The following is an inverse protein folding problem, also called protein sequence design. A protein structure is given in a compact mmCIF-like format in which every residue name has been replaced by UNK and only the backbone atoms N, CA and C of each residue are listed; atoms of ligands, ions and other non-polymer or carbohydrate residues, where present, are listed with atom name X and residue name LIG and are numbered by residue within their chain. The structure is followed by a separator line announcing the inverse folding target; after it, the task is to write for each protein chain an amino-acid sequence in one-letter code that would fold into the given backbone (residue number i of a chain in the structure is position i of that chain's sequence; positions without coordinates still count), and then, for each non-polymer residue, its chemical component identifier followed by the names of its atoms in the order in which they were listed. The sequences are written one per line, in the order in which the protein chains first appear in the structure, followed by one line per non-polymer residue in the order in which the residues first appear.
data_IF_261552131547
#
_entry.id   IF_261552131547
#
_cell.length_a   1.000
_cell.length_b   1.000
_cell.length_c   1.000
_cell.angle_alpha   90.00
_cell.angle_beta   90.00
_cell.angle_gamma   90.00
#
_symmetry.space_group_name_H-M   'P 1'
#
loop_
_entity.id
_entity.type
_entity.pdbx_description
1 polymer ?
#
# COMPACT_ATOMS: atom_id res chain seq x y z
N UNK A 1 7.79 -4.18 13.26
CA UNK A 1 6.99 -3.63 13.90
C UNK A 1 6.96 -2.39 13.77
N UNK A 2 5.53 -2.14 13.40
CA UNK A 2 5.24 -0.15 13.21
C UNK A 2 5.59 0.81 14.56
N UNK A 3 6.04 1.52 13.60
CA UNK A 3 6.80 2.80 14.68
C UNK A 3 5.72 4.13 14.39
N UNK A 4 5.14 4.28 15.65
CA UNK A 4 4.56 5.43 15.80
C UNK A 4 4.59 6.67 16.77
N UNK A 5 4.65 7.87 16.22
CA UNK A 5 5.10 9.64 16.76
C UNK A 5 4.17 9.90 17.65
N UNK A 6 4.54 10.05 19.21
CA UNK A 6 3.89 10.40 20.54
C UNK A 6 4.14 12.17 20.25
N UNK A 7 3.54 12.46 21.35
CA UNK A 7 3.58 14.09 21.41
C UNK A 7 3.27 14.03 22.98
N UNK A 8 4.85 14.52 23.91
CA UNK A 8 4.00 14.83 25.47
C UNK A 8 4.47 16.56 25.60
N UNK A 9 3.53 16.96 26.25
CA UNK A 9 3.56 18.50 26.22
C UNK A 9 4.60 19.24 27.05
N UNK A 10 5.01 18.03 27.63
CA UNK A 10 6.73 18.74 28.70
C UNK A 10 7.96 18.36 27.62
N UNK A 11 7.61 17.20 27.42
CA UNK A 11 9.07 16.89 26.49
C UNK A 11 9.07 16.85 25.02
N UNK A 12 8.43 16.86 24.83
CA UNK A 12 8.04 16.89 23.03
C UNK A 12 7.80 15.73 22.51
N UNK A 13 7.57 15.47 21.01
CA UNK A 13 7.64 14.54 20.63
C UNK A 13 8.58 13.37 20.32
N UNK A 14 8.16 12.13 20.72
CA UNK A 14 9.03 10.62 20.69
C UNK A 14 8.24 9.78 20.03
N UNK A 15 9.06 8.58 19.59
CA UNK A 15 8.50 7.47 18.74
C UNK A 15 8.78 6.12 19.81
N UNK A 16 7.67 5.33 19.27
CA UNK A 16 7.11 3.83 19.64
C UNK A 16 6.82 2.93 19.10
N UNK A 17 7.22 1.72 19.31
CA UNK A 17 7.45 0.68 18.18
C UNK A 17 5.50 -0.10 19.20
N UNK A 18 4.49 -0.26 18.38
CA UNK A 18 3.57 -0.80 19.17
C UNK A 18 2.55 -1.44 17.87
N UNK A 19 2.18 -2.87 18.17
CA UNK A 19 1.20 -3.19 17.69
C UNK A 19 0.02 -2.44 16.42
N UNK A 20 0.02 -2.81 15.43
CA UNK A 20 -1.33 -1.85 15.25
C UNK A 20 -2.89 -1.77 15.70
N UNK A 21 -3.24 -2.75 16.55
CA UNK A 21 -4.39 -2.92 17.34
C UNK A 21 -4.28 -1.93 18.69
N UNK A 22 -2.86 -1.50 19.32
CA UNK A 22 -2.64 -0.19 20.36
C UNK A 22 -2.05 1.05 19.81
N UNK A 23 -1.95 0.99 18.69
CA UNK A 23 -1.50 2.07 18.18
C UNK A 23 -2.42 3.77 18.61
N UNK A 24 -3.68 3.25 19.28
CA UNK A 24 -4.40 4.94 19.01
C UNK A 24 -4.15 4.88 21.03
N UNK A 25 -3.72 3.71 21.65
CA UNK A 25 -4.07 3.69 23.20
C UNK A 25 -2.55 4.98 23.80
N UNK A 26 -3.08 5.78 24.82
CA UNK A 26 -2.36 6.28 25.41
C UNK A 26 -0.83 5.68 26.08
N UNK A 27 0.45 6.54 25.39
CA UNK A 27 1.67 5.93 26.00
C UNK A 27 2.58 7.17 27.38
N UNK A 28 2.91 6.37 28.06
CA UNK A 28 3.33 7.16 29.56
C UNK A 28 4.99 7.45 28.37
N UNK A 29 5.46 9.24 28.86
CA UNK A 29 6.67 9.82 28.01
C UNK A 29 7.66 8.90 29.00
N UNK A 30 8.50 8.53 28.18
CA UNK A 30 10.28 7.73 28.83
C UNK A 30 10.98 9.11 29.56
N UNK A 31 10.65 9.96 29.43
CA UNK A 31 11.35 10.97 30.60
C UNK A 31 11.10 11.49 32.08
N UNK A 32 9.18 11.81 31.89
CA UNK A 32 8.40 12.54 33.05
C UNK A 32 7.56 11.70 33.11
N UNK A 33 6.88 10.50 32.42
CA UNK A 33 5.53 9.18 32.91
C UNK A 33 4.46 9.92 32.27
N UNK A 34 4.06 11.36 32.09
CA UNK A 34 3.30 12.24 31.71
C UNK A 34 2.30 11.47 30.73
N UNK A 35 1.22 11.70 30.38
CA UNK A 35 0.52 10.70 29.48
C UNK A 35 0.50 11.68 27.97
N UNK A 36 1.34 11.04 27.26
CA UNK A 36 1.34 11.28 25.47
C UNK A 36 0.43 10.47 24.62
N UNK A 37 -0.24 11.25 23.94
CA UNK A 37 -1.12 10.52 23.00
C UNK A 37 -0.18 11.04 21.38
N UNK A 38 -1.06 9.80 20.85
CA UNK A 38 -0.78 9.51 19.23
C UNK A 38 -0.79 10.84 18.75
N UNK A 39 0.49 11.42 18.02
CA UNK A 39 0.46 12.00 16.95
C UNK A 39 0.18 11.61 15.30
N UNK A 40 -0.84 11.98 14.68
CA UNK A 40 -1.14 11.99 13.06
C UNK A 40 -0.54 12.33 12.57
N UNK A 41 0.39 11.48 11.29
CA UNK A 41 1.16 12.73 10.44
C UNK A 41 0.14 12.88 9.46
N UNK A 42 -0.05 14.13 9.50
CA UNK A 42 -0.84 14.65 7.99
C UNK A 42 0.37 14.06 6.75
N UNK A 43 -0.15 13.30 5.98
CA UNK A 43 0.54 12.97 4.42
C UNK A 43 0.86 14.46 3.94
N UNK A 44 1.90 14.53 3.35
CA UNK A 44 2.00 15.84 2.52
C UNK A 44 1.24 15.73 1.36
N UNK A 45 -0.11 16.06 0.86
CA UNK A 45 -0.73 16.57 0.11
C UNK A 45 -0.14 16.93 -1.20
N UNK A 46 0.92 16.17 -1.73
CA UNK A 46 1.58 16.67 -3.11
C UNK A 46 0.68 17.62 -3.93
N UNK A 47 0.06 18.47 -3.73
CA UNK A 47 -0.78 18.99 -4.55
C UNK A 47 0.75 20.26 -6.03
N UNK A 48 1.05 19.01 -6.35
CA UNK A 48 1.71 19.04 -7.83
C UNK A 48 0.97 20.69 -8.67
N UNK A 49 1.55 21.83 -8.63
CA UNK A 49 1.40 22.47 -9.33
C UNK A 49 1.95 21.64 -10.82
N UNK A 50 1.05 22.47 -11.82
CA UNK A 50 0.55 21.79 -13.31
C UNK A 50 2.05 21.22 -13.92
N UNK A 51 3.39 21.89 -13.50
CA UNK A 51 4.15 21.84 -14.30
C UNK A 51 5.48 20.84 -13.70
N UNK A 52 4.86 19.62 -13.15
CA UNK A 52 5.94 18.53 -13.29
C UNK A 52 5.57 16.96 -13.17
N UNK A 53 4.51 16.96 -13.52
CA UNK A 53 3.92 15.67 -13.08
C UNK A 53 4.41 14.50 -14.67
N UNK A 54 5.79 14.65 -14.68
CA UNK A 54 6.53 13.77 -15.61
C UNK A 54 6.28 12.13 -15.05
N UNK A 55 5.30 11.75 -15.33
CA UNK A 55 5.12 10.32 -16.16
C UNK A 55 5.51 8.91 -14.95
N UNK A 56 3.93 9.16 -13.80
CA UNK A 56 3.96 7.87 -13.47
C UNK A 56 2.98 6.98 -14.90
N UNK A 57 3.53 6.50 -15.46
CA UNK A 57 3.33 5.16 -16.46
C UNK A 57 2.49 4.22 -15.61
N UNK A 58 1.14 4.20 -15.64
CA UNK A 58 0.42 2.70 -15.03
C UNK A 58 0.98 1.70 -15.80
N UNK A 59 1.11 0.62 -15.48
CA UNK A 59 1.88 -0.66 -15.88
C UNK A 59 0.27 -1.44 -16.53
N UNK A 60 -0.09 -0.71 -17.62
CA UNK A 60 -1.71 -1.46 -18.35
C UNK A 60 -1.50 -2.46 -18.96
N UNK A 61 -0.08 -3.13 -18.83
CA UNK A 61 0.22 -4.58 -19.57
C UNK A 61 0.99 -5.49 -18.56
N UNK A 62 0.06 -5.53 -17.28
CA UNK A 62 0.46 -6.68 -16.86
C UNK A 62 -0.42 -7.94 -17.15
N UNK A 63 0.42 -8.22 -18.37
CA UNK A 63 -0.23 -9.77 -19.33
C UNK A 63 0.63 -10.91 -17.92
N UNK A 64 -0.12 -11.11 -17.56
CA UNK A 64 0.25 -12.69 -16.84
C UNK A 64 -0.06 -13.67 -18.29
N UNK A 65 0.94 -13.69 -18.90
CA UNK A 65 1.08 -14.75 -19.01
C UNK A 65 1.89 -15.96 -18.51
N UNK A 66 0.75 -17.19 -18.10
CA UNK A 66 1.52 -18.25 -17.45
C UNK A 66 2.21 -19.22 -18.74
N UNK A 67 3.28 -18.65 -18.82
CA UNK A 67 4.22 -19.77 -19.87
C UNK A 67 4.41 -20.69 -18.91
N UNK A 68 3.61 -21.90 -19.19
CA UNK A 68 4.27 -22.99 -18.77
C UNK A 68 5.23 -23.44 -19.83
N UNK A 69 6.42 -24.35 -18.89
CA UNK A 69 7.15 -24.79 -19.66
C UNK A 69 6.55 -26.44 -20.51
N UNK A 70 7.22 -26.43 -21.26
CA UNK A 70 6.54 -28.20 -21.74
C UNK A 70 5.88 -29.39 -21.25
N UNK A 71 5.82 -29.55 -20.54
CA UNK A 71 5.90 -30.55 -19.45
C UNK A 71 4.13 -30.55 -18.45
N UNK A 72 3.41 -29.68 -18.43
CA UNK A 72 2.28 -29.02 -17.49
C UNK A 72 1.41 -29.58 -18.56
N UNK A 73 1.21 -31.00 -17.76
CA UNK A 73 -0.28 -31.40 -18.80
C UNK A 73 -1.60 -30.63 -18.84
N UNK A 74 -2.31 -29.72 -18.68
CA UNK A 74 -3.26 -28.98 -18.95
C UNK A 74 -3.82 -28.68 -19.92
N UNK A 75 -3.65 -29.12 -20.92
CA UNK A 75 -4.55 -29.45 -22.20
C UNK A 75 -6.00 -30.19 -22.08
N UNK A 76 -6.91 -29.06 -22.46
CA UNK A 76 -7.88 -28.80 -24.01
C UNK A 76 -9.12 -28.70 -23.49
N UNK A 77 -9.00 -27.91 -25.41
CA UNK A 77 -10.51 -27.86 -25.62
C UNK A 77 -11.23 -26.49 -25.11
N UNK A 78 -11.47 -25.49 -26.26
CA UNK A 78 -12.69 -24.64 -26.57
C UNK A 78 -12.69 -24.15 -27.91
N UNK A 79 -12.90 -24.87 -29.18
CA UNK A 79 -13.46 -24.95 -30.26
C UNK A 79 -14.74 -25.34 -30.34
N UNK A 80 -15.47 -24.13 -30.80
CA UNK A 80 -16.99 -24.38 -32.07
C UNK A 80 -18.02 -23.17 -31.27
N UNK A 81 -18.51 -22.18 -31.96
CA UNK A 81 -19.53 -22.53 -32.86
C UNK A 81 -19.17 -21.20 -33.51
N UNK A 82 -19.21 -21.18 -35.10
CA UNK A 82 -20.51 -21.28 -36.31
C UNK A 82 -19.95 -19.57 -36.44
N UNK A 83 -19.86 -19.29 -38.38
CA UNK A 83 -20.73 -18.74 -38.93
C UNK A 83 -20.19 -19.23 -40.43
N UNK A 84 -20.73 -19.47 -41.29
CA UNK A 84 -20.24 -19.85 -42.94
C UNK A 84 -20.54 -19.02 -43.96
N UNK A 85 -19.90 -18.57 -45.00
CA UNK A 85 -20.24 -17.58 -45.68
C UNK A 85 -21.13 -18.52 -47.25
N UNK A 86 -22.16 -16.76 -47.28
CA UNK A 86 -23.18 -17.26 -48.67
C UNK A 86 -22.78 -16.88 -50.27
N UNK A 87 -22.53 -17.70 -50.84
CA UNK A 87 -21.98 -16.91 -52.54
C UNK A 87 -23.33 -16.05 -52.68
#
# INVERSE_FOLDING_TARGET
MPIYPYRCETCGSFSVMRPVAERDASCACPTCSAIAQRMLAMPALGLMSSSGSAERRVNERAVYTHQHSSGCGCGSRAQSSAESPVS
#
